data_IF_205416449130
#
_entry.id   IF_205416449130
#
_cell.length_a   1.000
_cell.length_b   1.000
_cell.length_c   1.000
_cell.angle_alpha   90.00
_cell.angle_beta   90.00
_cell.angle_gamma   90.00
#
_symmetry.space_group_name_H-M   'P 1'
#
loop_
_entity.id
_entity.type
_entity.pdbx_description
1 polymer ?
#
# COMPACT_ATOMS: atom_id res chain seq x y z
N UNK A 1 -15.11 8.55 -9.01
CA UNK A 1 -15.11 7.50 -8.05
C UNK A 1 -15.29 7.67 -7.15
N UNK A 2 -16.26 6.55 -6.36
CA UNK A 2 -16.10 7.01 -4.56
C UNK A 2 -14.85 6.99 -4.08
N UNK A 3 -13.52 7.91 -4.14
CA UNK A 3 -12.46 7.46 -4.12
C UNK A 3 -12.45 7.23 -2.34
N UNK A 4 -13.15 7.85 -1.27
CA UNK A 4 -12.94 7.76 -0.03
C UNK A 4 -13.15 6.10 0.13
N UNK A 5 -14.19 5.26 -0.46
CA UNK A 5 -14.84 4.04 -0.13
C UNK A 5 -13.82 3.26 -0.86
N UNK A 6 -12.81 3.79 -1.84
CA UNK A 6 -11.78 2.71 -1.70
C UNK A 6 -10.58 2.57 -1.64
N UNK A 7 -10.37 4.10 -0.19
CA UNK A 7 -9.75 3.78 0.23
C UNK A 7 -9.51 3.44 1.58
N UNK A 8 -10.73 3.04 1.89
CA UNK A 8 -11.32 2.78 3.09
C UNK A 8 -11.21 0.89 3.06
N UNK A 9 -11.31 0.62 1.46
CA UNK A 9 -11.50 -0.96 1.58
C UNK A 9 -9.40 -0.92 1.64
N UNK A 10 -8.93 -0.23 1.12
CA UNK A 10 -7.63 -0.61 1.09
C UNK A 10 -7.52 -0.84 2.70
N UNK A 11 -7.15 0.24 3.25
CA UNK A 11 -7.47 0.58 4.91
C UNK A 11 -7.79 -0.45 5.66
N UNK A 12 -8.99 -0.93 5.12
CA UNK A 12 -9.70 -2.46 6.14
C UNK A 12 -8.75 -3.51 5.75
N UNK A 13 -8.76 -3.77 4.27
CA UNK A 13 -7.56 -5.01 3.93
C UNK A 13 -6.00 -4.71 4.92
N UNK A 14 -5.81 -3.72 4.58
CA UNK A 14 -4.55 -3.34 5.39
C UNK A 14 -4.16 -3.74 6.85
N UNK A 15 -4.91 -3.39 7.77
CA UNK A 15 -5.59 -3.58 9.18
C UNK A 15 -5.95 -5.56 9.60
N UNK A 16 -6.48 -6.11 8.72
CA UNK A 16 -7.41 -7.37 8.56
C UNK A 16 -5.75 -8.41 8.65
N UNK A 17 -4.56 -7.27 7.55
CA UNK A 17 -3.54 -8.22 7.02
C UNK A 17 -2.42 -7.87 8.48
N UNK A 18 -2.49 -6.58 8.93
CA UNK A 18 -1.59 -6.91 10.03
C UNK A 18 -0.48 -5.31 9.59
N UNK A 19 -0.68 -4.71 8.86
CA UNK A 19 -0.15 -3.68 8.37
C UNK A 19 0.07 -2.50 9.57
N UNK A 20 0.65 -2.11 9.49
CA UNK A 20 0.59 -0.62 10.33
C UNK A 20 0.20 0.18 8.96
N UNK A 21 -0.48 1.48 9.28
CA UNK A 21 -1.05 2.72 8.62
C UNK A 21 -0.52 4.02 9.16
N UNK A 22 0.52 4.83 8.30
CA UNK A 22 0.48 6.39 9.28
C UNK A 22 -1.16 7.03 8.83
N UNK A 23 -0.89 8.10 9.49
CA UNK A 23 -2.18 9.02 9.54
C UNK A 23 -1.97 9.86 8.19
N UNK A 24 -3.36 10.28 7.74
CA UNK A 24 -3.87 10.60 6.42
C UNK A 24 -4.95 9.99 5.76
N UNK A 25 -5.64 10.77 4.91
CA UNK A 25 -7.04 10.75 4.05
C UNK A 25 -6.74 10.12 3.21
N UNK A 26 -5.51 10.89 2.44
CA UNK A 26 -5.69 10.42 0.87
C UNK A 26 -4.25 10.35 0.39
N UNK A 27 -3.39 10.33 1.33
CA UNK A 27 -1.91 9.90 1.40
C UNK A 27 -1.27 8.98 2.57
N UNK A 28 -0.98 7.89 2.63
CA UNK A 28 -0.86 7.37 3.92
C UNK A 28 -0.38 6.16 2.99
N UNK A 29 0.95 5.60 4.05
CA UNK A 29 1.64 4.70 3.74
C UNK A 29 1.02 3.54 4.13
N UNK A 30 1.59 2.65 4.05
CA UNK A 30 0.81 0.87 4.26
C UNK A 30 1.99 -0.19 4.49
N UNK A 31 2.62 -0.42 5.99
CA UNK A 31 4.01 -1.45 6.00
C UNK A 31 3.89 -2.39 6.80
N UNK A 32 4.20 -3.51 6.60
CA UNK A 32 4.66 -4.23 7.70
C UNK A 32 6.55 -4.43 7.99
N UNK A 33 6.92 -4.06 8.94
CA UNK A 33 8.35 -4.32 9.59
C UNK A 33 8.99 -3.10 8.83
N UNK A 34 9.34 -2.06 9.64
CA UNK A 34 9.97 -0.37 9.36
C UNK A 34 10.79 -0.74 7.72
N UNK A 35 9.72 -0.45 6.90
CA UNK A 35 10.08 0.13 5.36
C UNK A 35 11.19 -1.29 4.71
N UNK A 36 11.26 -2.62 5.18
CA UNK A 36 12.36 -3.22 4.37
C UNK A 36 11.68 -4.48 3.58
N UNK A 37 10.40 -4.65 4.08
CA UNK A 37 10.66 -5.98 3.44
C UNK A 37 9.05 -5.81 2.17
N UNK A 38 7.57 -4.88 2.62
CA UNK A 38 6.50 -4.67 2.22
C UNK A 38 5.57 -3.70 2.15
N UNK A 39 5.72 -2.57 1.66
CA UNK A 39 5.84 -1.14 2.48
C UNK A 39 5.37 -0.22 0.84
N UNK A 40 3.92 0.45 0.87
CA UNK A 40 3.33 0.94 -0.15
C UNK A 40 3.23 2.24 0.65
N UNK A 41 3.58 3.52 -0.21
CA UNK A 41 2.53 4.60 -0.13
C UNK A 41 1.02 4.62 -1.24
N UNK A 42 0.08 5.03 -0.63
CA UNK A 42 -1.16 5.11 -1.48
C UNK A 42 -1.13 6.97 -1.63
N UNK A 43 -1.57 7.39 -2.79
CA UNK A 43 -2.17 8.48 -2.94
C UNK A 43 -3.02 8.90 -3.88
N UNK A 44 -4.35 8.76 -2.95
CA UNK A 44 -5.66 9.30 -3.49
C UNK A 44 -5.97 10.51 -4.48
N UNK A 45 -5.36 11.02 -5.21
CA UNK A 45 -5.42 12.39 -5.91
C UNK A 45 -7.11 12.36 -6.11
N UNK A 46 -7.63 13.08 -5.93
CA UNK A 46 -9.14 13.24 -6.76
C UNK A 46 -8.79 13.95 -7.82
N UNK A 47 -8.32 14.75 -8.25
CA UNK A 47 -7.74 15.55 -9.68
C UNK A 47 -7.22 14.87 -10.65
N UNK A 48 -6.61 13.91 -10.16
CA UNK A 48 -6.60 12.43 -11.30
C UNK A 48 -7.13 11.71 -11.85
N UNK A 49 -7.85 11.17 -10.80
CA UNK A 49 -9.14 10.57 -11.45
C UNK A 49 -8.39 8.86 -11.19
N UNK A 50 -7.51 8.15 -10.22
CA UNK A 50 -7.31 7.31 -10.28
C UNK A 50 -6.28 7.68 -8.69
N UNK A 51 -5.88 6.31 -7.92
CA UNK A 51 -5.16 6.13 -6.66
C UNK A 51 -4.09 5.64 -7.35
N UNK A 52 -3.16 6.60 -7.00
CA UNK A 52 -2.01 5.99 -7.01
C UNK A 52 -0.90 5.01 -5.57
N UNK A 53 -0.51 3.99 -6.28
CA UNK A 53 0.50 2.84 -5.01
C UNK A 53 2.01 3.43 -5.65
N UNK A 54 2.47 3.65 -4.81
CA UNK A 54 4.08 3.29 -4.85
C UNK A 54 4.98 2.63 -4.23
N UNK A 55 5.78 1.41 -4.30
CA UNK A 55 6.38 0.75 -3.72
C UNK A 55 7.66 1.19 -3.15
N UNK A 56 7.89 0.67 -1.68
CA UNK A 56 9.07 1.31 -1.13
C UNK A 56 10.62 0.16 -2.07
N UNK A 57 11.21 1.24 -1.94
CA UNK A 57 12.42 0.75 -3.07
C UNK A 57 13.92 1.18 -1.88
N UNK A 58 14.19 -0.33 -1.47
CA UNK A 58 15.90 -0.33 -0.52
C UNK A 58 16.51 0.68 -0.59
N UNK A 59 17.33 1.24 0.11
CA UNK A 59 18.71 2.05 -0.70
C UNK A 59 19.88 1.33 -0.13
N UNK A 60 21.02 1.49 -0.30
CA UNK A 60 22.40 1.14 -0.39
C UNK A 60 22.53 0.79 1.05
N UNK A 61 22.22 1.45 2.38
CA UNK A 61 21.86 1.18 3.88
C UNK A 61 20.67 0.89 4.29
N UNK A 62 20.84 -0.44 5.53
CA UNK A 62 19.37 -0.66 5.84
C UNK A 62 18.70 0.44 6.87
N UNK A 63 17.36 0.68 6.77
CA UNK A 63 16.36 1.49 6.56
C UNK A 63 16.26 3.27 5.63
N UNK A 64 17.70 2.79 4.64
CA UNK A 64 17.43 3.86 3.87
C UNK A 64 16.53 3.12 2.70
N UNK A 65 16.08 4.05 1.64
CA UNK A 65 14.85 3.78 0.92
C UNK A 65 13.70 4.78 0.30
N UNK A 66 13.29 4.83 -0.16
CA UNK A 66 12.48 5.91 -0.42
C UNK A 66 11.13 5.19 -1.32
N UNK A 67 10.05 5.56 -1.46
CA UNK A 67 8.96 5.66 -2.07
C UNK A 67 9.51 6.03 -3.99
N UNK A 68 9.38 4.71 -4.93
CA UNK A 68 10.17 4.96 -6.32
C UNK A 68 9.06 5.76 -7.06
N UNK A 69 8.66 5.22 -8.51
CA UNK A 69 7.81 5.71 -9.19
C UNK A 69 6.17 4.92 -8.64
N UNK A 70 5.08 5.83 -8.90
CA UNK A 70 3.42 4.92 -9.12
C UNK A 70 3.70 3.63 -10.39
N UNK A 71 3.72 2.34 -9.22
CA UNK A 71 3.67 1.02 -10.03
C UNK A 71 2.45 0.54 -10.04
N UNK A 72 1.04 1.47 -9.59
CA UNK A 72 0.02 0.78 -9.77
C UNK A 72 -0.63 2.25 -10.27
N UNK A 73 -2.08 1.66 -10.80
CA UNK A 73 -2.91 3.13 -10.78
C UNK A 73 -4.25 2.48 -10.88
N UNK A 74 -4.70 2.80 -9.72
CA UNK A 74 -6.22 1.70 -9.18
C UNK A 74 -7.34 2.68 -10.04
N UNK A 75 -8.06 2.24 -10.99
CA UNK A 75 -8.64 3.48 -11.53
C UNK A 75 -10.78 2.66 -11.16
N UNK A 76 -10.43 1.40 -10.73
CA UNK A 76 -12.05 0.94 -10.29
C UNK A 76 -11.71 -0.05 -9.05
N UNK A 77 -13.13 -0.30 -8.84
CA UNK A 77 -13.10 -1.62 -7.80
C UNK A 77 -12.73 -2.69 -8.11
N UNK A 78 -12.19 -3.29 -9.36
CA UNK A 78 -11.32 -4.49 -9.97
C UNK A 78 -9.79 -4.18 -8.86
N UNK A 79 -9.63 -3.16 -9.78
CA UNK A 79 -8.16 -2.40 -9.77
C UNK A 79 -7.79 -2.90 -8.08
N UNK A 80 -8.77 -2.01 -7.09
CA UNK A 80 -8.66 -1.69 -5.74
C UNK A 80 -8.46 -3.49 -5.47
N UNK A 81 -9.42 -4.33 -5.95
CA UNK A 81 -9.67 -5.57 -5.21
C UNK A 81 -8.16 -6.74 -5.50
N UNK A 82 -7.63 -6.15 -6.97
CA UNK A 82 -6.31 -7.01 -7.33
C UNK A 82 -5.31 -6.43 -6.39
N UNK A 83 -5.29 -5.03 -6.12
CA UNK A 83 -4.15 -4.38 -5.40
C UNK A 83 -4.14 -5.13 -3.46
N UNK A 84 -5.57 -5.44 -3.24
CA UNK A 84 -5.54 -5.94 -2.07
C UNK A 84 -5.35 -7.27 -2.35
N UNK A 85 -5.61 -8.27 -3.36
CA UNK A 85 -4.45 -9.53 -3.06
C UNK A 85 -3.02 -9.56 -3.22
N UNK A 86 -2.19 -8.62 -4.04
CA UNK A 86 -1.44 -8.21 -3.62
C UNK A 86 -0.84 -8.42 -2.19
N UNK A 87 -1.43 -7.00 -1.50
CA UNK A 87 -1.03 -7.33 -0.26
C UNK A 87 -1.09 -8.07 0.59
N UNK A 88 -2.31 -8.90 0.30
CA UNK A 88 -2.83 -10.15 1.16
C UNK A 88 -1.39 -11.51 0.98
N UNK A 89 -1.32 -11.30 -0.54
CA UNK A 89 -0.03 -12.11 -1.08
C UNK A 89 0.94 -12.08 -0.34
N UNK A 90 1.57 -10.67 -0.32
CA UNK A 90 2.87 -10.17 0.12
C UNK A 90 2.89 -10.48 1.85
N UNK A 91 1.17 -10.47 2.55
CA UNK A 91 0.97 -10.75 3.62
C UNK A 91 1.65 -11.83 4.58
N UNK A 92 0.62 -12.74 3.59
CA UNK A 92 0.76 -14.29 3.50
C UNK A 92 2.94 -14.84 3.05
N UNK A 93 3.05 -14.39 2.43
CA UNK A 93 4.45 -15.08 1.71
C UNK A 93 5.76 -14.24 2.11
N UNK A 94 5.27 -13.07 2.78
CA UNK A 94 7.36 -12.74 2.98
C UNK A 94 8.13 -13.57 4.48
N UNK A 95 8.85 -13.06 4.07
CA UNK A 95 9.93 -13.39 5.29
C UNK A 95 9.66 -13.24 6.60
N UNK A 96 10.33 -14.32 7.52
CA UNK A 96 9.95 -14.24 9.00
C UNK A 96 8.46 -13.78 9.48
N UNK A 97 7.47 -14.37 8.33
CA UNK A 97 5.92 -14.13 8.78
C UNK A 97 5.90 -15.04 10.32
N UNK A 98 5.14 -14.65 11.18
CA UNK A 98 4.73 -15.53 12.37
C UNK A 98 3.58 -16.35 11.56
N UNK A 99 3.86 -17.47 12.08
CA UNK A 99 2.49 -18.67 11.66
C UNK A 99 1.39 -18.21 12.95
#
# INVERSE_FOLDING_TARGET
MKFDKLVEIIKSVATEQGYEITDGERKFQVFIDNYNAVAFEILANSSSGYIQIHQWESGEAEGEGKYGRGVYSLRNYSDVINFCNIMMASAAIRARRRT
#
